data_IF_367054958694
#
_entry.id   IF_367054958694
#
_cell.length_a   1.000
_cell.length_b   1.000
_cell.length_c   1.000
_cell.angle_alpha   90.00
_cell.angle_beta   90.00
_cell.angle_gamma   90.00
#
_symmetry.space_group_name_H-M   'P 1'
#
loop_
_entity.id
_entity.type
_entity.pdbx_description
1 polymer ?
#
# COMPACT_ATOMS: atom_id res chain seq x y z
N UNK A 1 23.63 -7.23 -4.65
CA UNK A 1 23.28 -6.34 -5.61
C UNK A 1 22.38 -5.52 -5.47
N UNK A 2 22.75 -4.28 -5.39
CA UNK A 2 22.08 -3.21 -4.56
C UNK A 2 21.72 -2.06 -5.73
N UNK A 3 20.67 -1.24 -5.87
CA UNK A 3 20.24 -0.54 -7.54
C UNK A 3 18.86 -0.70 -8.10
N UNK A 4 17.83 -1.18 -7.58
CA UNK A 4 16.85 -1.70 -8.46
C UNK A 4 15.83 -1.03 -7.83
N UNK A 5 15.43 0.04 -8.13
CA UNK A 5 14.34 0.65 -8.03
C UNK A 5 12.74 -0.27 -8.05
N UNK A 6 12.63 -0.46 -6.93
CA UNK A 6 11.18 -1.19 -7.09
C UNK A 6 10.24 -0.58 -6.28
N UNK A 7 10.19 1.15 -5.99
CA UNK A 7 9.36 1.87 -5.80
C UNK A 7 8.73 1.95 -4.55
N UNK A 8 10.16 1.53 -3.73
CA UNK A 8 9.94 2.38 -1.87
C UNK A 8 10.58 3.36 -1.75
N UNK A 9 9.36 4.31 -1.40
CA UNK A 9 10.08 5.44 -1.08
C UNK A 9 10.10 5.91 0.25
N UNK A 10 9.46 4.98 1.18
CA UNK A 10 9.28 5.15 2.85
C UNK A 10 9.41 4.00 3.45
N UNK A 11 9.68 4.03 4.76
CA UNK A 11 9.99 3.39 5.68
C UNK A 11 9.25 3.90 7.07
N UNK A 12 8.61 3.07 7.55
CA UNK A 12 7.67 3.73 9.07
C UNK A 12 7.64 2.27 9.77
N UNK A 13 8.60 2.65 11.05
CA UNK A 13 8.50 1.32 12.11
C UNK A 13 8.02 1.58 13.40
N UNK A 14 7.73 0.72 14.10
CA UNK A 14 6.68 1.03 15.12
C UNK A 14 7.48 0.76 15.91
N UNK A 15 7.35 1.84 17.35
CA UNK A 15 8.14 1.61 18.21
C UNK A 15 6.60 1.46 19.32
N UNK A 16 6.25 0.76 19.92
CA UNK A 16 5.85 0.10 21.53
C UNK A 16 6.47 0.69 22.88
N UNK A 17 5.88 1.62 23.77
CA UNK A 17 6.90 1.42 24.99
C UNK A 17 7.97 2.14 24.72
N UNK A 18 8.59 2.83 24.16
CA UNK A 18 10.20 3.70 23.88
C UNK A 18 10.74 2.58 23.12
N UNK A 19 9.99 1.46 23.08
CA UNK A 19 11.35 0.38 22.16
C UNK A 19 10.97 -0.18 20.93
N UNK A 20 11.83 -0.46 20.50
CA UNK A 20 11.98 -0.97 18.72
C UNK A 20 11.58 -2.34 18.54
N UNK A 21 10.27 -2.59 18.45
CA UNK A 21 9.81 -3.86 17.74
C UNK A 21 10.10 -4.81 16.59
N UNK A 22 10.85 -4.13 15.58
CA UNK A 22 10.94 -4.44 14.52
C UNK A 22 9.71 -4.61 13.69
N UNK A 23 8.86 -4.44 13.80
CA UNK A 23 7.42 -4.31 12.73
C UNK A 23 7.51 -2.84 12.28
N UNK A 24 7.59 -3.27 10.64
CA UNK A 24 7.27 -2.13 9.80
C UNK A 24 6.28 -2.04 8.88
N UNK A 25 6.14 -1.23 8.40
CA UNK A 25 5.50 -0.62 7.08
C UNK A 25 6.89 -0.45 6.20
N UNK A 26 6.32 -0.46 4.93
CA UNK A 26 7.15 -0.64 3.38
C UNK A 26 6.53 0.56 3.03
N UNK A 27 6.43 1.58 2.40
CA UNK A 27 5.63 2.90 1.55
C UNK A 27 6.22 2.89 0.16
N UNK A 28 4.97 3.09 -0.66
CA UNK A 28 5.27 4.15 -1.81
C UNK A 28 4.45 5.42 -1.39
N UNK A 29 4.66 6.52 -2.24
CA UNK A 29 4.25 7.90 -2.07
C UNK A 29 3.89 8.43 -3.30
N UNK A 30 2.57 8.38 -3.56
CA UNK A 30 2.35 8.98 -4.87
C UNK A 30 1.40 10.77 -4.50
N UNK A 31 2.30 11.72 -4.79
CA UNK A 31 1.69 12.86 -4.79
C UNK A 31 0.24 13.84 -6.05
N UNK A 32 -0.58 13.68 -5.42
CA UNK A 32 -0.92 14.13 -6.94
C UNK A 32 -1.81 16.19 -6.22
N UNK A 33 -2.00 16.88 -7.54
CA UNK A 33 -2.86 17.73 -7.03
C UNK A 33 -4.46 17.97 -7.21
N UNK A 34 -4.34 17.07 -7.88
CA UNK A 34 -5.76 16.98 -8.88
C UNK A 34 -6.41 15.00 -8.73
N UNK A 35 -6.50 14.71 -7.02
CA UNK A 35 -6.75 13.24 -6.51
C UNK A 35 -8.07 12.90 -7.51
N UNK A 36 -8.17 12.25 -8.99
CA UNK A 36 -9.40 11.48 -9.28
C UNK A 36 -10.44 10.06 -8.45
N UNK A 37 -10.98 11.08 -8.23
CA UNK A 37 -12.18 10.04 -7.39
C UNK A 37 -13.05 9.77 -7.97
N UNK A 38 -13.45 8.82 -7.78
CA UNK A 38 -14.65 7.78 -8.38
C UNK A 38 -16.11 8.43 -7.99
N UNK A 39 -17.29 7.90 -9.25
CA UNK A 39 -17.98 8.67 -9.09
C UNK A 39 -19.18 8.35 -7.71
N UNK A 40 -19.14 7.35 -7.02
CA UNK A 40 -19.99 6.74 -5.92
C UNK A 40 -19.37 7.68 -4.77
N UNK A 41 -17.88 8.37 -4.79
CA UNK A 41 -17.20 9.18 -3.50
C UNK A 41 -16.51 8.40 -3.01
N UNK A 42 -16.63 6.95 -2.81
CA UNK A 42 -15.89 6.39 -1.56
C UNK A 42 -14.12 5.77 -2.02
N UNK A 43 -13.62 6.19 -3.25
CA UNK A 43 -12.32 5.72 -3.11
C UNK A 43 -11.51 6.89 -4.41
N UNK A 44 -10.22 7.04 -4.37
CA UNK A 44 -9.48 7.47 -5.32
C UNK A 44 -8.78 6.45 -6.32
N UNK A 45 -8.65 6.59 -7.76
CA UNK A 45 -8.28 5.47 -9.05
C UNK A 45 -6.71 6.39 -8.97
N UNK A 46 -5.97 5.58 -8.49
CA UNK A 46 -5.02 5.45 -8.51
C UNK A 46 -4.22 4.97 -9.76
N UNK A 47 -3.04 5.16 -11.05
CA UNK A 47 -2.51 4.10 -11.28
C UNK A 47 -0.97 3.81 -10.82
N UNK A 48 -0.51 2.69 -10.97
CA UNK A 48 0.16 1.74 -10.48
C UNK A 48 1.27 0.73 -10.86
N UNK A 49 2.53 1.35 -11.16
CA UNK A 49 3.27 0.34 -11.89
C UNK A 49 3.19 -1.49 -11.36
N UNK A 50 3.05 -2.33 -12.00
CA UNK A 50 3.11 -3.59 -11.98
C UNK A 50 4.13 -4.11 -11.02
N UNK A 51 5.63 -3.37 -11.44
CA UNK A 51 6.87 -4.23 -10.85
C UNK A 51 6.52 -3.59 -9.23
N UNK A 52 6.28 -2.48 -8.87
CA UNK A 52 5.95 -1.81 -7.50
C UNK A 52 5.00 -2.86 -6.77
N UNK A 53 3.58 -2.70 -7.45
CA UNK A 53 2.85 -4.01 -6.94
C UNK A 53 3.37 -5.30 -6.65
N UNK A 54 4.02 -5.98 -7.39
CA UNK A 54 4.24 -7.19 -7.23
C UNK A 54 5.54 -7.20 -6.36
N UNK A 55 6.15 -6.24 -6.01
CA UNK A 55 7.58 -5.89 -4.81
C UNK A 55 6.50 -6.24 -3.61
N UNK A 56 5.67 -4.91 -3.32
CA UNK A 56 4.92 -4.92 -2.26
C UNK A 56 4.02 -6.21 -1.69
N UNK A 57 3.34 -6.88 -3.04
CA UNK A 57 2.66 -8.21 -2.96
C UNK A 57 3.62 -9.20 -1.98
N UNK A 58 4.86 -9.19 -2.33
CA UNK A 58 6.18 -10.05 -2.24
C UNK A 58 6.84 -9.90 -1.20
N UNK A 59 6.49 -8.63 -0.16
CA UNK A 59 7.20 -8.20 1.02
C UNK A 59 6.20 -8.57 2.10
N UNK A 60 7.40 -9.60 3.28
CA UNK A 60 7.12 -10.43 4.14
C UNK A 60 6.15 -8.95 5.07
N UNK A 61 6.66 -8.06 5.41
CA UNK A 61 6.28 -7.03 5.92
C UNK A 61 4.99 -6.03 5.47
N UNK A 62 4.00 -5.56 5.79
CA UNK A 62 3.22 -3.98 5.40
C UNK A 62 3.42 -3.50 4.15
N UNK A 63 2.79 -3.58 3.16
CA UNK A 63 3.27 -2.36 2.13
C UNK A 63 2.04 -1.28 2.33
N UNK A 64 2.12 -0.39 2.45
CA UNK A 64 1.17 0.25 2.14
C UNK A 64 1.35 1.45 0.82
N UNK A 65 0.33 2.14 0.24
CA UNK A 65 0.62 3.02 -0.31
C UNK A 65 0.48 4.50 0.05
N UNK A 66 0.72 5.51 0.24
CA UNK A 66 0.42 6.97 0.87
C UNK A 66 0.21 7.07 -0.97
N UNK A 67 -1.02 8.04 -0.43
CA UNK A 67 -1.54 8.60 -1.64
C UNK A 67 -1.76 10.27 -0.96
N UNK A 68 -1.36 10.95 -1.94
CA UNK A 68 -0.99 12.41 -1.29
C UNK A 68 -1.87 13.50 -2.29
N UNK A 69 -3.37 13.85 -1.09
CA UNK A 69 -3.63 15.18 -1.89
C UNK A 69 -3.10 16.47 -1.57
N UNK A 70 -1.68 17.15 -2.35
CA UNK A 70 -1.17 18.59 -1.99
C UNK A 70 -1.84 19.38 -1.40
N UNK A 71 -2.91 19.84 -2.21
CA UNK A 71 -3.63 21.06 -2.22
C UNK A 71 -4.37 21.11 -0.81
N UNK A 72 -5.39 19.47 -0.22
CA UNK A 72 -5.97 19.33 0.94
C UNK A 72 -4.70 19.26 2.01
N UNK A 73 -3.21 19.21 1.69
CA UNK A 73 -2.67 18.49 2.59
C UNK A 73 -3.01 17.46 3.37
N UNK A 74 -3.23 16.19 2.45
CA UNK A 74 -3.87 15.24 3.00
C UNK A 74 -3.84 13.97 2.67
N UNK A 75 -3.12 13.32 3.44
CA UNK A 75 -2.26 11.74 3.47
C UNK A 75 -3.61 10.81 3.84
N UNK A 76 -4.15 9.78 2.17
CA UNK A 76 -4.43 8.80 2.16
C UNK A 76 -3.55 7.60 2.29
N UNK A 77 -3.92 6.03 2.50
CA UNK A 77 -2.79 5.27 2.57
C UNK A 77 -4.42 4.04 1.78
N UNK A 78 -3.67 2.92 1.61
CA UNK A 78 -4.19 1.97 0.68
C UNK A 78 -3.34 0.64 1.43
N UNK A 79 -3.32 -0.49 2.16
CA UNK A 79 -2.61 -1.78 2.44
C UNK A 79 -2.74 -2.17 1.68
N UNK A 80 -1.86 -2.36 0.51
CA UNK A 80 -1.83 -2.92 0.00
C UNK A 80 -1.92 -4.92 -0.37
N UNK A 81 -1.51 -5.43 0.38
CA UNK A 81 -1.31 -6.55 0.50
C UNK A 81 -2.91 -7.27 0.47
N UNK A 82 -3.39 -6.33 1.64
CA UNK A 82 -4.92 -6.66 2.49
C UNK A 82 -5.87 -6.52 0.86
N UNK A 83 -5.61 -5.40 0.24
CA UNK A 83 -6.66 -4.98 -0.68
C UNK A 83 -6.69 -5.98 -1.79
N UNK A 84 -5.21 -6.81 -2.24
CA UNK A 84 -5.15 -8.19 -3.00
C UNK A 84 -5.91 -9.16 -2.71
N UNK A 85 -5.94 -9.19 -1.00
CA UNK A 85 -6.32 -10.24 -0.53
C UNK A 85 -8.16 -10.31 -1.14
N UNK A 86 -8.46 -9.10 -0.62
CA UNK A 86 -10.00 -8.97 -0.76
C UNK A 86 -10.18 -9.02 -2.05
N UNK A 87 -9.27 -8.88 -3.13
CA UNK A 87 -9.93 -9.30 -4.46
C UNK A 87 -9.11 -9.59 -5.15
N UNK A 88 -9.09 -11.23 -5.19
CA UNK A 88 -8.03 -12.10 -6.03
C UNK A 88 -8.20 -12.18 -7.25
N UNK A 89 -9.46 -11.18 -8.41
CA UNK A 89 -9.45 -11.36 -9.52
C UNK A 89 -8.11 -10.44 -9.59
N UNK A 90 -7.52 -9.32 -8.80
CA UNK A 90 -6.92 -8.55 -9.67
C UNK A 90 -5.40 -9.34 -9.64
N UNK A 91 -5.03 -10.37 -9.37
CA UNK A 91 -3.82 -11.14 -9.28
C UNK A 91 -3.98 -11.72 -10.80
N UNK A 92 -4.94 -12.06 -11.54
CA UNK A 92 -5.01 -12.39 -12.96
C UNK A 92 -4.60 -11.35 -13.62
N UNK A 93 -4.90 -9.74 -13.38
CA UNK A 93 -4.54 -8.98 -14.10
C UNK A 93 -2.87 -8.30 -14.20
N UNK A 94 -2.04 -8.34 -12.96
CA UNK A 94 -0.98 -8.77 -12.74
C UNK A 94 0.02 -9.46 -13.99
N UNK A 95 -0.24 -10.81 -13.75
CA UNK A 95 -0.16 -11.66 -14.84
C UNK A 95 -0.30 -11.41 -16.53
N UNK A 96 -1.28 -10.74 -16.82
CA UNK A 96 -1.68 -10.55 -17.84
C UNK A 96 -0.98 -8.84 -18.54
N UNK A 97 -0.79 -7.96 -17.30
CA UNK A 97 -0.53 -6.80 -17.48
C UNK A 97 0.87 -6.59 -17.51
N UNK A 98 1.92 -5.63 -18.22
CA UNK A 98 3.28 -5.36 -17.79
C UNK A 98 3.51 -4.08 -17.52
N UNK A 99 2.75 -2.95 -17.81
CA UNK A 99 3.20 -1.93 -17.34
C UNK A 99 2.44 -1.55 -15.84
N UNK A 100 0.87 -0.87 -15.95
CA UNK A 100 0.41 -0.39 -15.05
C UNK A 100 -1.11 -1.21 -14.72
N UNK A 101 -1.25 -0.90 -13.22
CA UNK A 101 -2.70 -1.40 -13.08
C UNK A 101 -3.48 -0.06 -11.98
N UNK A 102 -4.38 0.13 -12.04
CA UNK A 102 -5.65 0.58 -11.46
C UNK A 102 -5.96 0.43 -9.81
N UNK A 103 -5.14 0.77 -9.12
CA UNK A 103 -6.07 0.62 -7.60
C UNK A 103 -6.53 1.61 -7.10
N UNK A 104 -7.61 1.22 -6.35
CA UNK A 104 -8.71 2.10 -5.37
C UNK A 104 -8.06 2.52 -3.89
N UNK A 105 -7.79 3.64 -3.81
CA UNK A 105 -7.32 4.24 -2.29
C UNK A 105 -8.42 4.43 -1.38
N UNK A 106 -9.28 4.47 -0.50
CA UNK A 106 -10.33 4.61 -0.06
C UNK A 106 -10.37 6.40 0.74
N UNK A 107 -11.06 6.67 0.12
CA UNK A 107 -11.44 8.30 1.02
C UNK A 107 -11.29 8.81 2.49
N UNK A 108 -11.47 7.06 3.47
CA UNK A 108 -11.76 7.20 4.89
C UNK A 108 -10.41 6.68 5.54
N UNK A 109 -9.84 5.94 5.05
CA UNK A 109 -8.19 5.94 5.20
C UNK A 109 -7.39 7.31 5.12
N UNK A 110 -7.42 7.80 6.28
CA UNK A 110 -6.29 8.86 6.16
C UNK A 110 -5.55 8.92 7.50
N UNK A 111 -4.52 9.14 7.03
CA UNK A 111 -3.01 9.14 8.24
C UNK A 111 -3.38 10.74 9.11
N UNK A 112 -3.41 10.20 10.64
CA UNK A 112 -4.00 11.41 11.43
C UNK A 112 -3.06 10.75 13.03
N UNK A 113 -3.14 11.94 13.69
CA UNK A 113 -2.62 11.49 15.05
C UNK A 113 -3.58 10.12 15.41
N UNK A 114 -4.41 9.61 14.97
CA UNK A 114 -5.23 8.52 15.68
C UNK A 114 -4.44 7.34 14.59
N UNK A 115 -3.61 7.01 14.81
CA UNK A 115 -2.47 6.01 14.14
C UNK A 115 -2.87 5.04 14.32
N UNK A 116 -4.01 4.06 15.02
CA UNK A 116 -4.33 2.71 15.20
C UNK A 116 -4.62 1.63 14.84
N UNK A 117 -4.86 2.15 13.58
CA UNK A 117 -5.13 1.35 12.07
C UNK A 117 -3.87 0.78 11.41
N UNK A 118 -2.69 1.81 11.48
CA UNK A 118 -1.26 1.88 10.64
C UNK A 118 -0.77 0.95 11.59
N UNK A 119 -0.95 1.22 13.32
CA UNK A 119 -0.16 0.30 13.98
C UNK A 119 -0.28 -0.82 14.12
N UNK A 120 -1.49 -1.40 13.19
CA UNK A 120 -1.96 -2.85 13.33
C UNK A 120 -1.95 -3.40 12.25
N UNK A 121 -1.56 -2.53 11.29
CA UNK A 121 -1.12 -2.86 9.79
C UNK A 121 0.19 -2.88 9.83
N UNK A 122 1.28 -2.23 10.43
CA UNK A 122 2.94 -2.92 11.07
C UNK A 122 3.31 -3.87 11.64
N UNK A 123 2.05 -4.46 12.51
CA UNK A 123 2.03 -5.66 13.20
C UNK A 123 1.92 -6.86 12.06
N UNK A 124 1.49 -6.30 10.92
CA UNK A 124 1.28 -7.42 10.03
C UNK A 124 2.23 -8.08 9.73
N UNK A 125 2.01 -9.86 9.29
CA UNK A 125 3.30 -10.81 8.13
C UNK A 125 2.08 -10.87 7.21
N UNK A 126 2.89 -11.03 6.15
CA UNK A 126 2.57 -11.60 4.73
C UNK A 126 3.04 -12.50 4.47
N UNK A 127 2.34 -14.16 3.88
CA UNK A 127 3.40 -14.80 2.90
C UNK A 127 2.62 -15.19 1.71
N UNK A 128 3.60 -15.86 1.25
CA UNK A 128 2.85 -16.84 -0.01
C UNK A 128 2.47 -15.85 -1.31
N UNK A 129 3.30 -14.16 -1.14
CA UNK A 129 2.88 -13.26 -2.31
C UNK A 129 4.36 -13.44 -3.07
N UNK A 130 4.57 -13.20 -4.37
CA UNK A 130 3.32 -12.02 -4.77
C UNK A 130 2.38 -13.21 -5.83
N UNK A 131 1.20 -13.72 -5.19
CA UNK A 131 0.66 -15.08 -6.01
C UNK A 131 -0.70 -14.65 -5.45
N UNK A 132 -1.63 -15.43 -6.09
CA UNK A 132 -3.03 -15.56 -5.64
C UNK A 132 -3.19 -16.37 -4.16
N UNK A 133 -2.00 -16.37 -3.46
CA UNK A 133 -1.98 -17.41 -2.16
C UNK A 133 -1.46 -16.66 -0.95
N UNK A 134 -1.05 -15.33 -1.13
CA UNK A 134 -0.93 -14.46 -0.68
C UNK A 134 -2.06 -14.13 0.08
N UNK A 135 -1.63 -14.55 1.84
CA UNK A 135 -2.50 -14.48 3.44
C UNK A 135 -1.57 -13.32 4.38
N UNK A 136 -2.17 -13.30 5.27
CA UNK A 136 -1.86 -12.63 6.20
C UNK A 136 -1.79 -13.89 7.30
N UNK A 137 -0.27 -13.97 8.20
CA UNK A 137 -0.32 -14.81 9.71
C UNK A 137 -0.30 -13.99 10.55
#
# INVERSE_FOLDING_TARGET
MTGRDNGLDCTVELVENEEWTNKKIEGQIKGTRSPRQLKNGDAFALEMEIKTIRYGLGSSCAFVIFYVDVEEETVYYLPLQDYFISKPELFDKLDNNKSQITVHVPCDNIVCENDFDLQQIAKSIYIDGPSRKLRKV
#
